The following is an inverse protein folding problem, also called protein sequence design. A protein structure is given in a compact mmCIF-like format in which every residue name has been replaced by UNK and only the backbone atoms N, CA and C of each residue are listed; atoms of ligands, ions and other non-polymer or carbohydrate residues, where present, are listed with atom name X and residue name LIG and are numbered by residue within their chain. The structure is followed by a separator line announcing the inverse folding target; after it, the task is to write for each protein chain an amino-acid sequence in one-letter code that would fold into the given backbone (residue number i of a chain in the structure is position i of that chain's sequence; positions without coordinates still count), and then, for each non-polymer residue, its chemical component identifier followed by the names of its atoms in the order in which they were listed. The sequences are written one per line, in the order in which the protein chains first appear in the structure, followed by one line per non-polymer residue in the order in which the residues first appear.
data_IF_156693962190
#
_entry.id   IF_156693962190
#
_cell.length_a   1.000
_cell.length_b   1.000
_cell.length_c   1.000
_cell.angle_alpha   90.00
_cell.angle_beta   90.00
_cell.angle_gamma   90.00
#
_symmetry.space_group_name_H-M   'P 1'
#
loop_
_entity.id
_entity.type
_entity.pdbx_description
1 polymer ?
#
# COMPACT_ATOMS: atom_id res chain seq x y z
N UNK A 1 -14.27 6.13 23.92
CA UNK A 1 -13.09 6.34 24.23
C UNK A 1 -11.84 6.12 24.44
N UNK A 2 -11.25 4.67 24.57
CA UNK A 2 -9.66 4.13 25.06
C UNK A 2 -9.55 4.19 23.05
N UNK A 3 -10.25 4.11 21.84
CA UNK A 3 -10.06 4.73 20.60
C UNK A 3 -8.84 5.65 20.50
N UNK A 4 -9.74 6.75 20.69
CA UNK A 4 -9.44 7.84 21.04
C UNK A 4 -8.43 8.67 21.69
N UNK A 5 -7.54 8.01 22.81
CA UNK A 5 -6.76 7.69 23.74
C UNK A 5 -5.52 7.17 22.61
N UNK A 6 -5.74 5.69 22.15
CA UNK A 6 -4.86 5.12 21.60
C UNK A 6 -4.27 5.84 20.50
N UNK A 7 -5.48 6.57 19.27
CA UNK A 7 -5.14 6.92 18.10
C UNK A 7 -4.40 8.04 18.50
N UNK A 8 -4.64 8.95 19.63
CA UNK A 8 -3.86 10.39 20.18
C UNK A 8 -2.74 10.11 20.51
N UNK A 9 -2.45 8.69 21.41
CA UNK A 9 -1.02 8.22 22.08
C UNK A 9 0.30 7.79 20.79
N UNK A 10 -0.83 7.00 19.87
CA UNK A 10 0.06 6.64 18.13
C UNK A 10 0.50 7.93 17.68
N UNK A 11 -0.17 8.70 17.63
CA UNK A 11 0.02 10.37 17.18
C UNK A 11 1.08 10.80 17.21
N UNK A 12 0.84 10.98 18.49
CA UNK A 12 1.92 11.58 19.85
C UNK A 12 3.73 10.77 19.38
N UNK A 13 3.52 9.54 19.03
CA UNK A 13 4.39 8.88 19.46
C UNK A 13 5.34 8.96 17.80
N UNK A 14 4.45 8.60 16.60
CA UNK A 14 4.82 8.62 15.33
C UNK A 14 4.80 9.62 14.75
N UNK A 15 4.41 10.96 14.76
CA UNK A 15 4.36 11.89 14.13
C UNK A 15 3.74 12.35 12.84
N UNK A 16 3.97 12.87 11.74
CA UNK A 16 2.68 13.02 11.25
C UNK A 16 2.84 11.83 10.39
N UNK A 17 1.43 11.32 9.71
CA UNK A 17 1.36 10.43 8.43
C UNK A 17 2.22 10.74 7.22
N UNK A 18 2.47 9.91 6.36
CA UNK A 18 3.01 9.77 5.22
C UNK A 18 1.93 10.31 4.20
N UNK A 19 0.87 9.76 4.30
CA UNK A 19 -0.63 10.51 3.89
C UNK A 19 -1.47 10.15 4.75
N UNK A 20 -2.57 10.94 3.94
CA UNK A 20 -3.92 10.71 4.78
C UNK A 20 -5.37 9.95 3.65
N UNK A 21 -5.81 9.27 3.87
CA UNK A 21 -6.72 8.98 3.63
C UNK A 21 -8.78 8.78 3.22
N UNK A 22 -9.07 8.90 2.29
CA UNK A 22 -10.77 8.58 2.63
C UNK A 22 -11.05 6.86 3.03
N UNK A 23 -11.44 6.44 4.03
CA UNK A 23 -11.86 4.94 4.16
C UNK A 23 -13.13 4.83 4.94
N UNK A 24 -13.71 3.86 4.84
CA UNK A 24 -14.85 3.06 5.23
C UNK A 24 -15.49 1.76 5.05
N UNK A 25 -16.21 1.80 6.09
CA UNK A 25 -17.35 0.39 5.38
C UNK A 25 -18.05 0.82 4.57
N UNK A 26 -18.65 -0.06 3.89
CA UNK A 26 -20.42 -0.17 2.90
C UNK A 26 -21.43 0.09 3.77
N UNK A 27 -21.51 -0.26 5.14
CA UNK A 27 -22.33 0.51 6.30
C UNK A 27 -22.18 1.45 6.64
N UNK A 28 -20.79 1.57 6.84
CA UNK A 28 -20.88 3.38 6.57
C UNK A 28 -21.55 3.93 5.77
N UNK A 29 -22.30 5.29 6.47
CA UNK A 29 -22.66 6.40 5.50
C UNK A 29 -21.83 7.78 5.41
N UNK A 30 -21.16 7.49 6.42
CA UNK A 30 -20.09 9.22 6.41
C UNK A 30 -18.70 8.25 5.87
N UNK A 31 -17.58 9.34 5.28
CA UNK A 31 -16.27 9.15 4.78
C UNK A 31 -15.49 9.62 6.13
N UNK A 32 -14.41 8.65 6.50
CA UNK A 32 -13.21 9.15 7.44
C UNK A 32 -12.24 9.00 6.93
N UNK A 33 -11.58 10.34 7.54
CA UNK A 33 -10.39 10.52 7.23
C UNK A 33 -9.49 9.44 8.62
N UNK A 34 -8.13 8.25 7.61
CA UNK A 34 -7.71 7.63 8.22
C UNK A 34 -6.08 8.06 7.51
N UNK A 35 -4.90 7.73 8.93
CA UNK A 35 -3.88 8.48 8.79
C UNK A 35 -3.23 6.85 8.45
N UNK A 36 -1.98 6.92 7.43
CA UNK A 36 -1.23 6.27 7.04
C UNK A 36 0.05 6.86 7.64
N UNK A 37 0.29 5.32 8.16
CA UNK A 37 2.14 5.60 8.52
C UNK A 37 3.38 4.90 8.08
N UNK A 38 3.89 5.36 7.28
CA UNK A 38 5.19 4.36 6.42
C UNK A 38 6.20 4.06 7.51
N UNK A 39 6.78 2.74 7.50
CA UNK A 39 8.48 2.25 8.53
C UNK A 39 9.09 1.17 7.60
N UNK A 40 10.53 1.25 7.41
CA UNK A 40 11.47 0.59 6.96
C UNK A 40 11.21 -0.90 7.63
N UNK A 41 10.74 -0.97 8.27
CA UNK A 41 10.67 -2.44 9.67
C UNK A 41 9.37 -2.96 8.73
N UNK A 42 8.78 -2.62 7.81
CA UNK A 42 7.39 -3.04 7.21
C UNK A 42 7.81 -3.27 5.45
N UNK A 43 8.69 -3.01 5.35
CA UNK A 43 9.46 -2.65 3.91
C UNK A 43 9.40 -4.46 3.85
N UNK A 44 8.99 -4.84 2.33
CA UNK A 44 9.15 -6.16 1.50
C UNK A 44 10.72 -6.76 1.77
N UNK A 45 11.29 -6.27 1.82
CA UNK A 45 12.69 -6.44 1.33
C UNK A 45 13.55 -6.54 3.43
N UNK A 46 12.71 -6.21 4.51
CA UNK A 46 12.53 -5.76 5.99
C UNK A 46 13.26 -7.08 6.65
N UNK A 47 14.26 -6.68 7.35
CA UNK A 47 14.79 -7.84 8.18
C UNK A 47 14.00 -8.90 9.35
N UNK A 48 12.91 -8.08 9.56
CA UNK A 48 11.97 -8.21 10.63
C UNK A 48 11.08 -9.52 10.12
N UNK A 49 10.85 -10.23 11.22
CA UNK A 49 9.99 -11.43 10.91
C UNK A 49 8.52 -11.29 9.92
N UNK A 50 8.68 -12.51 8.94
CA UNK A 50 7.48 -11.79 7.95
C UNK A 50 6.35 -12.03 8.78
N UNK A 51 5.63 -12.96 9.49
CA UNK A 51 4.43 -13.11 10.20
C UNK A 51 4.50 -12.15 11.38
N UNK A 52 5.04 -11.26 11.64
CA UNK A 52 4.73 -9.77 12.26
C UNK A 52 5.01 -8.71 11.98
N UNK A 53 5.92 -8.05 10.84
CA UNK A 53 6.27 -6.90 10.10
C UNK A 53 6.12 -6.72 8.72
N UNK A 54 6.95 -7.31 8.28
CA UNK A 54 8.41 -8.12 6.83
C UNK A 54 6.46 -7.89 6.06
N UNK A 55 6.05 -6.75 5.14
CA UNK A 55 5.31 -6.55 3.96
C UNK A 55 4.14 -6.85 4.35
N UNK A 56 3.82 -6.34 5.73
CA UNK A 56 2.45 -6.27 6.43
C UNK A 56 1.58 -4.96 6.32
N UNK A 57 0.61 -4.74 5.72
CA UNK A 57 -0.04 -3.18 6.10
C UNK A 57 -1.21 -3.58 7.09
N UNK A 58 -1.10 -2.93 8.10
CA UNK A 58 -2.22 -3.34 9.38
C UNK A 58 -2.71 -2.16 9.94
N UNK A 59 -4.06 -2.03 10.18
CA UNK A 59 -5.25 -1.48 11.23
C UNK A 59 -4.46 -1.67 12.82
N UNK A 60 -4.34 -0.53 12.82
CA UNK A 60 -3.92 -0.25 14.42
C UNK A 60 -4.91 0.17 15.20
N UNK A 61 -5.84 1.17 14.70
CA UNK A 61 -6.79 1.93 15.14
C UNK A 61 -7.82 2.26 14.62
N UNK A 62 -8.94 2.97 14.67
CA UNK A 62 -10.03 3.42 13.90
C UNK A 62 -9.65 4.20 13.12
N UNK A 63 -8.66 4.32 13.14
CA UNK A 63 -7.90 6.02 12.46
C UNK A 63 -6.48 6.04 11.96
N UNK A 64 -5.63 4.35 12.25
CA UNK A 64 -4.40 4.57 11.91
C UNK A 64 -4.11 3.22 10.96
N UNK A 65 -3.77 3.51 9.75
CA UNK A 65 -2.72 2.07 9.09
C UNK A 65 -1.98 2.64 9.26
N UNK A 66 -0.25 1.13 9.26
CA UNK A 66 0.40 0.97 9.03
C UNK A 66 1.26 0.19 8.21
N UNK A 67 2.23 1.13 7.09
CA UNK A 67 2.43 -0.01 5.82
C UNK A 67 3.89 0.45 5.86
N UNK A 68 4.81 -0.71 5.13
CA UNK A 68 5.80 -0.34 4.17
C UNK A 68 5.81 1.07 3.49
N UNK A 69 7.17 1.67 3.48
CA UNK A 69 7.60 2.85 2.60
C UNK A 69 7.05 2.60 0.77
N UNK A 70 7.92 1.23 0.75
CA UNK A 70 7.04 0.77 -0.11
C UNK A 70 6.10 0.47 -1.15
N UNK A 71 5.18 -0.36 -0.04
CA UNK A 71 3.98 -0.36 -0.11
C UNK A 71 2.68 1.45 -0.36
N UNK A 72 3.32 2.07 0.56
CA UNK A 72 3.20 3.65 0.37
C UNK A 72 3.53 4.35 -1.04
N UNK A 73 4.44 3.76 -1.54
CA UNK A 73 5.34 4.58 -2.89
C UNK A 73 4.04 3.44 -4.08
N UNK A 74 3.92 2.61 -3.44
CA UNK A 74 3.04 1.37 -4.88
C UNK A 74 1.65 2.15 -4.61
N UNK A 75 0.59 2.69 -3.54
CA UNK A 75 -0.71 3.10 -3.46
C UNK A 75 -0.48 4.28 -4.54
N UNK A 76 0.86 5.43 -4.07
CA UNK A 76 0.58 6.53 -5.00
C UNK A 76 0.95 6.01 -6.55
N UNK A 77 1.58 5.18 -7.15
CA UNK A 77 1.63 5.46 -8.09
C UNK A 77 0.25 4.57 -9.02
N UNK A 78 -0.53 3.38 -8.04
CA UNK A 78 -1.57 3.32 -8.76
C UNK A 78 -2.64 4.71 -8.66
N UNK A 79 -2.29 5.28 -7.39
CA UNK A 79 -3.53 7.08 -7.27
C UNK A 79 -3.30 7.96 -8.47
N UNK A 80 -1.89 7.58 -9.06
CA UNK A 80 -1.61 8.26 -10.02
C UNK A 80 -2.52 7.95 -11.41
N UNK A 81 -2.20 6.76 -11.48
CA UNK A 81 -2.61 5.87 -13.28
C UNK A 81 -4.50 5.54 -13.04
N UNK A 82 -4.78 5.38 -11.66
CA UNK A 82 -6.54 5.28 -11.65
C UNK A 82 -6.93 5.68 -10.17
N UNK A 83 -7.12 7.08 -10.26
CA UNK A 83 -7.21 7.99 -9.02
C UNK A 83 -8.82 7.04 -8.42
N UNK A 84 -8.85 6.93 -7.29
CA UNK A 84 -9.94 6.44 -5.84
C UNK A 84 -10.72 7.66 -5.39
N UNK A 85 -11.73 7.64 -5.74
CA UNK A 85 -12.48 8.93 -5.06
C UNK A 85 -13.40 8.45 -4.07
N UNK A 86 -14.52 9.18 -3.40
CA UNK A 86 -15.43 8.91 -2.83
C UNK A 86 -16.48 8.50 -3.15
N UNK A 87 -17.01 8.85 -4.60
CA UNK A 87 -17.58 8.26 -5.36
C UNK A 87 -17.62 7.08 -6.17
N UNK A 88 -16.48 7.30 -6.78
CA UNK A 88 -15.33 6.04 -7.27
C UNK A 88 -14.50 5.32 -6.13
N UNK A 89 -15.40 4.44 -5.34
CA UNK A 89 -13.82 4.25 -4.30
C UNK A 89 -13.50 2.69 -4.84
N UNK A 90 -12.28 2.48 -4.27
CA UNK A 90 -12.12 0.76 -4.60
C UNK A 90 -12.70 0.16 -3.37
N UNK A 91 -12.54 -1.01 -4.10
CA UNK A 91 -13.21 -2.56 -3.26
C UNK A 91 -12.43 -3.42 -3.63
N UNK A 92 -12.32 -4.49 -2.70
CA UNK A 92 -11.41 -5.63 -2.93
C UNK A 92 -11.97 -6.79 -3.98
N UNK A 93 -11.83 -6.58 -4.94
CA UNK A 93 -12.40 -7.58 -6.17
C UNK A 93 -12.85 -8.80 -5.46
N UNK A 94 -14.02 -8.94 -5.85
CA UNK A 94 -14.82 -10.35 -5.22
C UNK A 94 -14.50 -10.58 -4.10
N UNK A 95 -14.83 -9.72 -2.65
CA UNK A 95 -14.71 -9.42 -1.41
C UNK A 95 -13.25 -10.38 -0.92
N UNK A 96 -12.35 -10.79 -1.70
CA UNK A 96 -11.43 -11.57 -1.37
C UNK A 96 -9.82 -11.17 -1.92
N UNK A 97 -8.98 -10.63 -1.02
CA UNK A 97 -7.36 -10.46 -0.72
C UNK A 97 -6.55 -11.86 -1.82
N UNK A 98 -7.12 -12.97 -0.95
CA UNK A 98 -6.64 -14.16 -1.27
C UNK A 98 -7.55 -14.80 -1.86
N UNK A 99 -7.96 -14.93 -2.23
CA UNK A 99 -8.90 -15.69 -3.67
C UNK A 99 -8.41 -16.17 -5.20
N UNK A 100 -7.40 -16.78 -5.66
CA UNK A 100 -7.35 -16.32 -6.68
C UNK A 100 -8.61 -16.68 -7.72
N UNK A 101 -8.83 -17.80 -7.54
CA UNK A 101 -10.21 -18.24 -8.00
C UNK A 101 -11.12 -17.35 -8.27
N UNK A 102 -11.49 -17.08 -7.09
CA UNK A 102 -12.97 -15.93 -7.04
C UNK A 102 -12.69 -14.35 -7.54
N UNK A 103 -11.39 -14.45 -7.43
CA UNK A 103 -10.64 -13.01 -8.33
C UNK A 103 -10.69 -13.11 -9.92
N UNK A 104 -10.60 -14.14 -10.44
CA UNK A 104 -10.38 -14.32 -12.16
C UNK A 104 -11.98 -14.86 -12.22
N UNK A 105 -12.83 -15.43 -10.98
CA UNK A 105 -14.72 -15.10 -11.74
C UNK A 105 -15.39 -13.98 -12.27
N UNK A 106 -14.39 -13.08 -11.67
CA UNK A 106 -14.79 -11.38 -11.67
C UNK A 106 -14.10 -10.62 -12.92
N UNK A 107 -13.07 -11.42 -13.38
CA UNK A 107 -12.22 -10.81 -14.62
C UNK A 107 -10.74 -9.90 -13.75
N UNK A 108 -10.83 -10.10 -12.58
CA UNK A 108 -10.23 -9.59 -11.82
C UNK A 108 -8.51 -10.40 -11.56
N UNK A 109 -7.09 -9.18 -11.56
CA UNK A 109 -5.92 -9.83 -11.53
C UNK A 109 -5.64 -10.85 -10.27
N UNK A 110 -5.17 -12.00 -10.28
CA UNK A 110 -5.14 -13.02 -8.86
C UNK A 110 -4.61 -12.66 -7.75
N UNK A 111 -3.57 -11.76 -7.77
CA UNK A 111 -2.97 -10.94 -6.88
C UNK A 111 -3.74 -9.51 -6.87
N UNK A 112 -3.77 -8.76 -5.62
CA UNK A 112 -4.60 -7.60 -5.02
C UNK A 112 -3.31 -6.45 -5.48
N UNK A 113 -4.15 -5.59 -5.62
CA UNK A 113 -3.80 -4.36 -5.99
C UNK A 113 -3.45 -3.69 -4.27
N UNK A 114 -2.70 -2.82 -4.37
CA UNK A 114 -1.91 -1.77 -2.90
C UNK A 114 -3.50 -1.15 -2.61
N UNK A 115 -4.18 -0.62 -3.50
CA UNK A 115 -5.08 0.20 -3.62
C UNK A 115 -6.49 -0.73 -2.95
N UNK A 116 -6.35 -2.21 -3.23
CA UNK A 116 -7.32 -3.33 -2.67
C UNK A 116 -7.00 -3.91 -1.15
N UNK A 117 -5.58 -3.69 -0.73
CA UNK A 117 -5.31 -3.97 0.23
C UNK A 117 -5.43 -3.23 1.21
N UNK A 118 -5.35 -1.36 1.08
CA UNK A 118 -5.91 -0.28 1.90
C UNK A 118 -7.86 -0.31 1.81
N UNK A 119 -8.05 -1.00 1.09
CA UNK A 119 -9.41 -1.24 1.17
C UNK A 119 -10.32 -1.92 2.15
N UNK A 120 -9.14 -3.32 2.00
CA UNK A 120 -9.47 -4.40 3.32
C UNK A 120 -9.29 -3.61 4.43
N UNK A 121 -8.01 -2.73 4.73
CA UNK A 121 -7.48 -2.53 6.07
C UNK A 121 -8.81 -1.21 6.58
N UNK A 122 -8.89 -0.88 5.41
CA UNK A 122 -10.68 0.24 5.74
C UNK A 122 -11.42 -0.76 6.37
N UNK A 123 -12.16 -1.90 5.96
CA UNK A 123 -12.57 -2.45 6.62
C UNK A 123 -12.53 -3.43 8.36
N UNK A 124 -10.53 -3.35 8.30
CA UNK A 124 -10.89 -3.55 9.42
C UNK A 124 -10.62 -2.29 10.50
N UNK A 125 -10.84 -1.06 10.15
CA UNK A 125 -10.81 0.06 10.90
C UNK A 125 -12.20 0.13 11.24
N UNK A 126 -13.31 -0.27 10.85
CA UNK A 126 -14.38 -0.19 11.07
C UNK A 126 -14.98 -1.79 11.95
N UNK A 127 -14.23 -2.79 11.64
CA UNK A 127 -14.33 -3.68 12.20
C UNK A 127 -13.40 -3.27 13.93
N UNK A 128 -12.58 -2.18 14.13
CA UNK A 128 -12.29 -1.50 15.53
C UNK A 128 -13.36 -0.95 16.05
N UNK A 129 -13.78 -0.23 15.19
CA UNK A 129 -14.94 0.76 15.27
C UNK A 129 -16.02 -0.24 16.02
N UNK A 130 -16.49 -1.14 15.52
CA UNK A 130 -17.50 -1.91 16.27
C UNK A 130 -17.06 -2.99 17.50
N UNK A 131 -16.28 -3.22 17.45
CA UNK A 131 -15.26 -4.32 18.23
C UNK A 131 -14.54 -3.87 19.73
N UNK A 132 -14.36 -2.29 19.42
CA UNK A 132 -13.80 -1.33 20.20
C UNK A 132 -12.42 -2.00 21.00
N UNK A 133 -12.32 -2.39 22.23
CA UNK A 133 -10.93 -3.17 22.69
C UNK A 133 -10.90 -4.54 22.51
N UNK A 134 -11.89 -5.00 22.15
CA UNK A 134 -11.85 -6.31 21.93
C UNK A 134 -11.17 -6.44 20.37
N UNK A 135 -10.78 -5.35 19.35
CA UNK A 135 -10.29 -5.88 18.17
C UNK A 135 -8.82 -6.13 18.33
N UNK A 136 -8.23 -5.85 19.27
CA UNK A 136 -7.04 -6.15 19.50
C UNK A 136 -6.65 -7.60 19.60
N UNK A 137 -7.02 -8.18 20.65
CA UNK A 137 -7.06 -9.82 20.96
C UNK A 137 -7.98 -10.56 19.99
N UNK A 138 -8.41 -9.58 19.42
CA UNK A 138 -9.24 -10.60 18.25
C UNK A 138 -8.37 -10.62 17.21
N UNK A 139 -7.70 -9.30 16.49
CA UNK A 139 -7.25 -9.09 15.60
C UNK A 139 -6.14 -9.64 15.82
N UNK A 140 -5.21 -9.95 16.73
CA UNK A 140 -3.88 -10.60 16.89
C UNK A 140 -4.22 -12.31 17.13
N UNK A 141 -5.20 -12.47 17.20
CA UNK A 141 -5.86 -13.97 16.90
C UNK A 141 -6.04 -14.45 15.53
N UNK A 142 -7.12 -13.41 14.86
CA UNK A 142 -7.66 -13.70 13.82
C UNK A 142 -6.25 -13.49 12.38
N UNK A 143 -5.72 -12.57 12.28
CA UNK A 143 -4.63 -12.33 11.42
C UNK A 143 -4.17 -13.35 11.25
N UNK A 144 -3.50 -14.42 12.37
CA UNK A 144 -2.97 -15.70 11.63
C UNK A 144 -3.72 -16.86 10.69
N UNK A 145 -5.16 -16.34 11.12
CA UNK A 145 -5.88 -17.11 10.16
C UNK A 145 -6.45 -17.02 8.37
N UNK A 146 -5.79 -15.52 8.40
CA UNK A 146 -6.04 -14.83 7.04
C UNK A 146 -7.37 -15.48 6.93
N UNK A 147 -7.61 -15.03 5.22
CA UNK A 147 -9.01 -15.30 4.48
C UNK A 147 -9.13 -16.82 3.83
N UNK A 148 -10.10 -17.21 4.12
CA UNK A 148 -10.18 -18.58 3.54
C UNK A 148 -11.73 -19.52 3.60
N UNK A 149 -11.86 -20.31 3.02
CA UNK A 149 -13.71 -20.69 3.10
C UNK A 149 -14.43 -21.19 4.34
N UNK A 150 -13.64 -20.98 5.30
CA UNK A 150 -13.95 -21.62 6.43
C UNK A 150 -14.62 -20.46 7.85
N UNK A 151 -15.26 -21.28 8.69
CA UNK A 151 -16.16 -19.91 9.53
C UNK A 151 -14.86 -18.98 10.66
N UNK A 152 -13.81 -20.00 10.80
CA UNK A 152 -12.86 -19.07 11.50
C UNK A 152 -12.52 -17.91 10.57
N UNK A 153 -12.30 -17.72 9.15
CA UNK A 153 -11.98 -16.92 8.37
C UNK A 153 -12.74 -15.39 8.20
N UNK A 154 -13.66 -15.28 8.81
CA UNK A 154 -15.30 -14.73 8.91
C UNK A 154 -14.71 -12.99 8.97
N UNK A 155 -13.61 -13.14 10.08
CA UNK A 155 -13.01 -12.24 10.33
C UNK A 155 -12.26 -10.80 9.32
N UNK A 156 -11.65 -11.90 8.92
CA UNK A 156 -10.57 -11.57 7.60
C UNK A 156 -11.47 -10.76 6.02
N UNK A 157 -12.36 -12.07 5.78
CA UNK A 157 -13.30 -12.34 5.00
C UNK A 157 -14.33 -10.70 4.96
N UNK A 158 -14.84 -10.84 6.00
CA UNK A 158 -15.73 -9.80 5.70
C UNK A 158 -14.89 -8.27 6.00
N UNK A 159 -13.50 -7.87 6.64
CA UNK A 159 -12.79 -6.75 6.46
C UNK A 159 -12.81 -6.48 4.69
N UNK A 160 -12.74 -7.64 3.84
CA UNK A 160 -12.63 -7.34 2.68
C UNK A 160 -13.97 -7.08 1.98
N UNK A 161 -14.59 -7.61 2.24
CA UNK A 161 -16.21 -8.10 1.49
C UNK A 161 -16.55 -6.37 1.92
N UNK A 162 -16.55 -5.61 2.97
CA UNK A 162 -17.01 -4.37 3.10
C UNK A 162 -15.89 -2.77 3.40
N UNK A 163 -15.05 -3.31 2.61
CA UNK A 163 -13.74 -1.93 3.36
C UNK A 163 -13.53 -1.14 1.61
N UNK A 164 -13.68 0.17 1.94
CA UNK A 164 -13.88 0.88 1.09
C UNK A 164 -12.62 2.01 0.79
N UNK A 165 -12.32 2.36 -0.10
CA UNK A 165 -10.73 3.42 -0.22
C UNK A 165 -11.30 4.04 -1.44
N UNK A 166 -11.61 5.59 -0.87
CA UNK A 166 -11.96 6.40 -1.16
C UNK A 166 -11.01 7.62 -1.76
N UNK A 167 -10.17 7.19 -1.92
CA UNK A 167 -8.81 8.00 -2.67
C UNK A 167 -7.85 8.81 -1.36
N UNK A 168 -7.12 9.31 -1.85
CA UNK A 168 -6.32 10.14 -1.00
C UNK A 168 -6.04 11.31 -0.50
N UNK A 169 -6.44 11.82 0.57
CA UNK A 169 -7.03 13.39 0.90
C UNK A 169 -5.87 14.47 -0.10
N UNK A 170 -6.33 15.24 -0.09
CA UNK A 170 -5.63 16.48 -1.26
C UNK A 170 -4.38 16.67 -0.68
N UNK A 171 -3.23 16.70 -0.74
CA UNK A 171 -2.44 17.82 -0.15
C UNK A 171 -1.57 16.83 0.91
N UNK A 172 -2.35 15.84 1.90
CA UNK A 172 -2.21 15.42 2.17
C UNK A 172 -0.65 14.35 2.63
N UNK A 173 -0.03 14.22 1.45
CA UNK A 173 1.59 13.31 0.78
C UNK A 173 2.53 14.22 1.63
N UNK A 174 3.34 13.59 2.37
CA UNK A 174 4.46 13.77 2.67
C UNK A 174 5.65 13.99 1.55
N UNK A 175 6.52 15.20 2.18
CA UNK A 175 7.68 15.47 1.48
C UNK A 175 8.31 13.72 1.02
N UNK A 176 8.79 13.19 2.13
CA UNK A 176 9.57 12.13 2.01
C UNK A 176 9.04 11.07 1.07
N UNK A 177 8.12 10.89 1.13
CA UNK A 177 7.20 10.74 -0.11
C UNK A 177 7.17 10.41 -1.57
N UNK A 178 6.73 11.48 -1.55
CA UNK A 178 7.86 12.54 -2.68
C UNK A 178 8.31 12.48 -3.08
N UNK A 179 9.41 12.63 -2.27
CA UNK A 179 10.97 12.54 -3.08
C UNK A 179 11.38 11.23 -3.09
N UNK A 180 10.73 10.05 -2.61
CA UNK A 180 10.96 8.69 -3.10
C UNK A 180 10.62 8.35 -4.15
N UNK A 181 9.59 9.03 -4.66
CA UNK A 181 8.56 8.51 -6.29
C UNK A 181 9.50 9.03 -7.30
N UNK A 182 10.41 10.48 -7.01
CA UNK A 182 10.82 11.07 -7.75
C UNK A 182 12.53 10.25 -7.98
N UNK A 183 13.06 9.43 -7.22
CA UNK A 183 13.79 8.67 -8.08
C UNK A 183 13.48 7.14 -8.37
N UNK A 184 14.51 7.34 -9.77
CA UNK A 184 14.33 6.04 -10.44
C UNK A 184 14.55 4.86 -9.62
N UNK A 185 13.34 3.61 -10.34
CA UNK A 185 14.00 2.55 -9.37
C UNK A 185 15.53 1.78 -9.83
N UNK A 186 15.86 1.31 -8.82
CA UNK A 186 17.26 0.24 -9.07
C UNK A 186 16.79 -0.77 -10.06
N UNK A 187 17.23 -0.59 -11.30
CA UNK A 187 16.58 -1.32 -12.79
C UNK A 187 16.17 -0.37 -13.73
N UNK A 188 15.79 0.64 -13.09
CA UNK A 188 15.04 1.28 -14.42
C UNK A 188 16.21 2.36 -15.03
N UNK A 189 17.33 2.42 -15.02
CA UNK A 189 18.63 3.41 -14.96
C UNK A 189 19.08 2.17 -16.32
N UNK A 190 18.73 0.74 -16.07
CA UNK A 190 19.40 0.16 -17.35
C UNK A 190 18.31 -0.10 -18.18
N UNK A 191 17.78 0.42 -18.30
CA UNK A 191 16.89 0.02 -19.52
C UNK A 191 16.41 1.05 -20.53
N UNK A 192 16.75 2.47 -19.79
CA UNK A 192 17.33 3.79 -20.90
C UNK A 192 18.72 3.39 -21.14
N UNK A 193 19.74 3.06 -20.89
CA UNK A 193 20.76 2.83 -21.32
C UNK A 193 20.81 2.05 -22.46
N UNK A 194 20.23 0.83 -22.18
CA UNK A 194 19.88 -0.27 -23.55
C UNK A 194 18.90 0.43 -24.53
N UNK A 195 18.05 1.32 -24.77
CA UNK A 195 17.35 1.72 -25.69
C UNK A 195 17.79 2.60 -26.48
N UNK A 196 18.56 3.01 -25.86
CA UNK A 196 19.58 4.13 -26.64
C UNK A 196 20.49 4.01 -27.79
N UNK A 197 20.86 2.51 -27.63
CA UNK A 197 20.99 1.72 -29.11
C UNK A 197 22.41 2.34 -29.64
N UNK A 198 23.68 3.36 -29.10
CA UNK A 198 25.13 3.81 -28.98
C UNK A 198 25.80 2.77 -28.10
N UNK A 199 25.76 1.46 -28.68
CA UNK A 199 26.61 0.53 -28.07
C UNK A 199 28.00 1.55 -27.83
N UNK A 200 28.79 1.14 -26.39
CA UNK A 200 29.96 1.30 -25.86
C UNK A 200 30.70 1.20 -26.87
N UNK A 201 30.61 0.16 -27.61
CA UNK A 201 31.57 0.06 -29.12
C UNK A 201 31.62 1.08 -29.81
N UNK A 202 30.81 1.47 -30.25
CA UNK A 202 30.51 2.64 -31.25
C UNK A 202 31.13 3.85 -30.90
N UNK A 203 30.61 4.50 -29.52
CA UNK A 203 31.28 5.39 -29.02
C UNK A 203 32.81 5.31 -29.14
N UNK A 204 33.60 4.18 -28.60
CA UNK A 204 34.79 3.91 -28.90
C UNK A 204 35.68 3.65 -30.10
N UNK A 205 34.81 3.48 -31.07
CA UNK A 205 34.90 3.51 -32.27
C UNK A 205 35.28 4.59 -33.11
N UNK A 206 34.16 5.76 -32.59
CA UNK A 206 34.13 6.95 -32.68
C UNK A 206 35.23 7.91 -32.36
N UNK A 207 36.08 7.64 -31.13
CA UNK A 207 36.86 8.67 -30.46
C UNK A 207 37.79 8.13 -30.94
N UNK A 208 38.25 7.03 -31.32
CA UNK A 208 39.47 6.23 -31.68
C UNK A 208 39.78 6.95 -33.42
N UNK A 209 38.76 6.90 -34.24
CA UNK A 209 38.85 7.55 -35.48
C UNK A 209 39.23 9.05 -35.69
N UNK A 210 38.38 9.68 -34.03
CA UNK A 210 39.08 10.78 -34.70
C UNK A 210 40.20 11.62 -33.67
N UNK A 211 40.60 10.76 -33.12
CA UNK A 211 42.14 10.92 -32.80
C UNK A 211 43.35 10.48 -33.51
N UNK A 212 42.57 9.09 -34.60
CA UNK A 212 43.81 9.58 -35.30
C UNK A 212 44.09 10.21 -37.42
N UNK A 213 42.84 10.97 -37.24
CA UNK A 213 43.11 12.65 -38.15
C UNK A 213 43.35 13.45 -37.64
N UNK A 214 43.92 13.73 -36.02
CA UNK A 214 44.25 14.73 -35.62
C UNK A 214 45.88 14.71 -35.65
N UNK A 215 46.40 13.88 -36.33
CA UNK A 215 47.83 13.38 -36.29
C UNK A 215 48.68 12.69 -37.52
N UNK A 216 47.94 13.35 -38.70
CA UNK A 216 48.51 13.22 -40.17
C UNK A 216 49.08 15.10 -40.50
#
# INVERSE_FOLDING_TARGET
MFHRWATRLLRSLSGRPCFQIYGKARSESAWRIIDVYATPRRDRDSRWPPYLFRGVCITWTTEIIVVGWDFAEEVLRQQRDEPASCEQPVQVAAGRIRDPQRRAAVGAPPFPRASEVLAHECGHTWQTLRLGLLYWPIGAAFTLFREGPHWWNHFENQASELGQFGGIVRGSVCEELMWRLSRPRPGENESIIQSNGLSASTLASALSRTQQQRSS
#
